data_IF_918309790420
#
_entry.id   IF_918309790420
#
_cell.length_a   1.000
_cell.length_b   1.000
_cell.length_c   1.000
_cell.angle_alpha   90.00
_cell.angle_beta   90.00
_cell.angle_gamma   90.00
#
_symmetry.space_group_name_H-M   'P 1'
#
loop_
_entity.id
_entity.type
_entity.pdbx_description
1 polymer ?
#
# COMPACT_ATOMS: atom_id res chain seq x y z
N UNK A 1 -13.89 -46.93 -1.82
CA UNK A 1 -12.31 -46.68 -2.08
C UNK A 1 -12.48 -44.89 -2.33
N UNK A 2 -13.67 -44.28 -2.64
CA UNK A 2 -13.93 -42.85 -3.23
C UNK A 2 -13.64 -42.25 -1.67
N UNK A 3 -13.99 -42.73 -0.61
CA UNK A 3 -14.06 -41.51 0.60
C UNK A 3 -12.44 -41.72 1.40
N UNK A 4 -11.42 -42.93 1.44
CA UNK A 4 -10.58 -42.82 1.87
C UNK A 4 -9.24 -41.50 1.18
N UNK A 5 -9.46 -40.94 0.59
CA UNK A 5 -8.77 -39.72 -0.13
C UNK A 5 -9.32 -38.43 0.50
N UNK A 6 -10.62 -38.24 0.90
CA UNK A 6 -11.02 -37.02 1.71
C UNK A 6 -10.46 -37.04 3.20
N UNK A 7 -10.23 -38.05 3.80
CA UNK A 7 -10.28 -38.56 4.99
C UNK A 7 -8.45 -37.80 5.38
N UNK A 8 -7.47 -38.45 4.07
CA UNK A 8 -6.13 -37.84 4.43
C UNK A 8 -6.28 -36.82 3.50
N UNK A 9 -6.51 -35.52 3.10
CA UNK A 9 -6.90 -34.31 2.64
C UNK A 9 -7.19 -33.46 4.17
N UNK A 10 -7.46 -34.04 5.04
CA UNK A 10 -8.38 -33.43 6.25
C UNK A 10 -7.38 -33.50 7.54
N UNK A 11 -6.62 -34.63 7.23
CA UNK A 11 -5.67 -34.87 8.43
C UNK A 11 -4.17 -34.00 7.93
N UNK A 12 -3.82 -33.36 7.00
CA UNK A 12 -3.22 -32.41 6.04
C UNK A 12 -3.15 -31.11 6.93
N UNK A 13 -4.61 -30.53 7.29
CA UNK A 13 -4.57 -29.61 7.86
C UNK A 13 -4.15 -29.63 9.38
N UNK A 14 -4.61 -30.72 9.84
CA UNK A 14 -4.40 -30.80 11.31
C UNK A 14 -3.03 -30.47 11.74
N UNK A 15 -2.17 -30.27 11.60
CA UNK A 15 -1.08 -29.98 11.78
C UNK A 15 -0.52 -28.47 12.27
N UNK A 16 -1.06 -28.59 13.49
CA UNK A 16 -1.08 -27.19 14.47
C UNK A 16 0.38 -27.12 14.38
N UNK A 17 1.42 -26.30 13.69
CA UNK A 17 2.04 -25.44 14.19
C UNK A 17 2.62 -24.54 15.08
N UNK A 18 2.81 -25.36 16.12
CA UNK A 18 2.66 -24.46 17.34
C UNK A 18 4.11 -23.74 16.77
N UNK A 19 3.97 -22.86 16.23
CA UNK A 19 5.02 -21.85 15.68
C UNK A 19 5.18 -20.82 17.39
N UNK A 20 6.03 -20.77 17.98
CA UNK A 20 6.66 -19.74 19.02
C UNK A 20 6.38 -19.07 18.62
N UNK A 21 5.23 -17.99 18.74
CA UNK A 21 5.41 -17.18 18.47
C UNK A 21 6.43 -16.21 19.65
N UNK A 22 7.47 -15.42 18.01
CA UNK A 22 8.49 -15.09 18.52
C UNK A 22 8.50 -13.56 18.36
N UNK A 23 7.65 -13.06 17.90
CA UNK A 23 7.12 -11.60 16.95
C UNK A 23 6.66 -10.62 17.94
N UNK A 24 7.48 -9.88 17.86
CA UNK A 24 7.09 -8.19 18.64
C UNK A 24 6.13 -8.04 17.89
N UNK A 25 4.40 -7.84 18.54
CA UNK A 25 3.60 -6.80 17.60
C UNK A 25 3.08 -5.20 18.12
N UNK A 26 3.18 -4.25 17.37
CA UNK A 26 2.36 -3.19 18.10
C UNK A 26 1.04 -3.14 16.90
N UNK A 27 -0.09 -2.92 17.73
CA UNK A 27 -1.32 -2.56 17.04
C UNK A 27 -1.87 -1.57 17.29
N UNK A 28 -2.22 -0.68 16.29
CA UNK A 28 -2.72 0.99 16.31
C UNK A 28 -3.80 1.26 14.89
N UNK A 29 -4.49 2.12 15.34
CA UNK A 29 -5.84 2.26 14.75
C UNK A 29 -5.50 3.52 13.56
N UNK A 30 -5.90 3.06 12.39
CA UNK A 30 -5.60 4.59 11.61
C UNK A 30 -6.38 5.15 10.77
N UNK A 31 -5.97 6.33 10.61
CA UNK A 31 -7.25 7.00 9.08
C UNK A 31 -6.43 7.71 8.20
N UNK A 32 -6.74 7.50 6.71
CA UNK A 32 -5.85 7.69 5.34
C UNK A 32 -6.76 8.77 5.11
N UNK A 33 -6.59 9.48 4.32
CA UNK A 33 -6.78 10.85 3.13
C UNK A 33 -6.14 10.54 2.11
N UNK A 34 -6.43 10.52 0.79
CA UNK A 34 -6.06 10.26 -0.37
C UNK A 34 -6.67 11.20 -1.53
N UNK A 35 -5.58 11.97 -2.36
CA UNK A 35 -5.76 12.36 -2.79
C UNK A 35 -5.19 11.89 -4.32
N UNK A 36 -5.90 11.91 -5.57
CA UNK A 36 -5.29 11.26 -6.85
C UNK A 36 -6.09 12.35 -8.03
N UNK A 37 -5.28 13.02 -8.80
CA UNK A 37 -5.09 13.43 -9.77
C UNK A 37 -4.88 13.32 -11.00
N UNK A 38 -5.44 13.25 -11.69
CA UNK A 38 -4.77 12.79 -13.21
C UNK A 38 -4.72 14.43 -14.39
N UNK A 39 -4.18 14.81 -15.38
CA UNK A 39 -4.08 15.52 -15.85
C UNK A 39 -3.65 15.11 -16.96
N UNK A 40 -4.81 14.80 -17.96
CA UNK A 40 -4.47 14.85 -19.79
C UNK A 40 -3.58 15.34 -20.21
N UNK A 41 -2.58 15.07 -21.36
CA UNK A 41 -1.97 15.57 -21.55
C UNK A 41 -2.18 15.65 -23.19
N UNK A 42 -2.61 14.40 -23.78
CA UNK A 42 -2.69 14.07 -25.03
C UNK A 42 -4.09 12.78 -24.76
N UNK A 43 -3.84 11.71 -25.83
CA UNK A 43 -4.84 10.71 -25.80
C UNK A 43 -3.78 9.36 -24.79
N UNK A 44 -2.57 9.63 -25.35
CA UNK A 44 -1.77 8.16 -24.54
C UNK A 44 -1.11 9.00 -23.24
N UNK A 45 -0.85 10.27 -23.52
CA UNK A 45 0.10 10.94 -22.00
C UNK A 45 -0.96 11.14 -21.37
N UNK A 46 -0.68 11.07 -19.56
CA UNK A 46 -1.14 11.85 -18.62
C UNK A 46 -0.10 11.89 -17.22
N UNK A 47 -0.17 13.68 -16.30
CA UNK A 47 0.69 13.60 -15.36
C UNK A 47 -0.82 13.26 -14.40
N UNK A 48 0.24 12.27 -13.35
CA UNK A 48 -0.66 11.99 -12.39
C UNK A 48 0.00 12.85 -11.06
N UNK A 49 -0.68 13.35 -10.03
CA UNK A 49 -0.38 13.96 -8.79
C UNK A 49 -1.17 13.21 -7.82
N UNK A 50 -0.56 13.04 -6.42
CA UNK A 50 -1.03 12.31 -5.18
C UNK A 50 -0.41 12.81 -4.27
N UNK A 51 -1.26 13.26 -3.03
CA UNK A 51 -1.46 13.43 -1.72
C UNK A 51 -1.78 12.59 -0.96
N UNK A 52 -1.45 11.93 0.37
CA UNK A 52 -1.83 11.12 1.17
C UNK A 52 -1.37 11.67 2.40
N UNK A 53 -2.36 12.32 3.44
CA UNK A 53 -2.32 12.21 4.42
C UNK A 53 -2.66 10.64 5.56
N UNK A 54 -1.80 10.42 6.15
CA UNK A 54 -1.96 9.42 6.88
C UNK A 54 -1.52 10.05 8.58
N UNK A 55 -3.05 9.39 9.22
CA UNK A 55 -2.96 9.79 11.03
C UNK A 55 -3.02 8.01 11.67
N UNK A 56 -2.52 8.54 12.46
CA UNK A 56 -2.51 7.44 13.77
C UNK A 56 -3.55 7.86 14.87
N UNK A 57 -4.22 7.22 15.26
CA UNK A 57 -5.36 7.04 16.29
C UNK A 57 -6.09 8.05 15.29
N UNK A 58 -6.83 7.07 14.34
CA UNK A 58 -7.72 7.56 13.74
C UNK A 58 -7.45 8.81 12.81
N UNK A 59 -7.88 10.32 13.37
CA UNK A 59 -7.17 11.26 12.90
C UNK A 59 -6.27 12.29 13.84
N UNK A 60 -6.34 12.18 14.85
CA UNK A 60 -5.52 12.65 16.03
C UNK A 60 -4.33 12.97 15.84
N UNK A 61 -3.06 11.94 15.50
CA UNK A 61 -1.40 12.47 15.18
C UNK A 61 -1.19 12.06 13.85
N UNK A 62 -0.11 12.70 13.58
CA UNK A 62 0.51 12.46 12.50
C UNK A 62 1.32 11.32 12.29
N UNK A 63 0.74 10.62 11.22
CA UNK A 63 1.77 9.19 10.80
C UNK A 63 2.45 9.19 9.66
N UNK A 64 2.39 9.54 8.35
CA UNK A 64 3.17 9.81 7.19
C UNK A 64 2.38 11.17 6.17
N UNK A 65 2.83 11.49 5.85
CA UNK A 65 2.40 12.61 4.88
C UNK A 65 3.14 11.92 3.40
N UNK A 66 2.63 11.67 2.53
CA UNK A 66 3.19 11.71 1.26
C UNK A 66 2.74 12.47 0.05
N UNK A 67 3.61 12.88 -0.79
CA UNK A 67 3.55 13.87 -2.23
C UNK A 67 4.09 12.38 -3.62
N UNK A 68 3.39 12.21 -4.61
CA UNK A 68 3.84 11.75 -5.20
C UNK A 68 3.20 12.07 -6.84
N UNK A 69 4.56 12.11 -7.95
CA UNK A 69 4.32 12.77 -9.00
C UNK A 69 4.69 11.62 -9.81
N UNK A 70 3.99 11.41 -11.26
CA UNK A 70 4.36 10.68 -12.49
C UNK A 70 3.76 10.95 -13.62
N UNK A 71 4.58 10.40 -14.76
CA UNK A 71 4.41 10.55 -16.12
C UNK A 71 3.39 9.66 -15.98
N UNK A 72 2.20 9.45 -16.71
CA UNK A 72 1.82 8.24 -17.58
C UNK A 72 1.41 7.74 -19.04
N UNK A 73 2.00 6.61 -19.66
CA UNK A 73 1.79 6.68 -20.68
C UNK A 73 0.52 5.31 -20.74
N UNK A 74 -0.15 5.26 -21.58
CA UNK A 74 -1.54 4.02 -21.60
C UNK A 74 -1.44 4.13 -23.29
N UNK A 75 -0.86 3.25 -23.90
CA UNK A 75 -0.70 2.53 -24.87
C UNK A 75 -2.13 1.70 -25.56
N UNK A 76 -3.12 1.64 -24.38
CA UNK A 76 -4.13 1.31 -24.47
C UNK A 76 -4.91 1.02 -23.47
N UNK A 77 -6.49 0.72 -23.77
CA UNK A 77 -7.54 0.38 -22.29
C UNK A 77 -6.89 -0.75 -21.47
N UNK A 78 -5.70 -1.46 -21.85
CA UNK A 78 -5.61 -2.61 -21.02
C UNK A 78 -4.52 -2.64 -19.86
N UNK A 79 -3.53 -1.66 -20.74
CA UNK A 79 -1.64 -1.70 -20.24
C UNK A 79 -1.76 0.09 -19.71
N UNK A 80 -1.22 0.22 -19.28
CA UNK A 80 -0.31 1.52 -18.51
C UNK A 80 0.80 1.69 -17.89
N UNK A 81 1.42 2.84 -17.78
CA UNK A 81 2.83 2.70 -17.52
C UNK A 81 2.72 3.81 -16.59
N UNK A 82 3.75 3.98 -15.30
CA UNK A 82 3.61 5.17 -15.20
C UNK A 82 5.22 5.14 -14.36
N UNK A 83 6.15 6.33 -15.00
CA UNK A 83 7.24 6.76 -14.32
C UNK A 83 7.29 7.88 -13.53
N UNK A 84 8.03 8.16 -12.03
CA UNK A 84 7.70 9.17 -11.45
C UNK A 84 8.57 8.63 -10.09
N UNK A 85 8.08 9.96 -9.08
CA UNK A 85 9.23 10.28 -7.94
C UNK A 85 8.10 10.25 -6.59
N UNK A 86 8.53 10.06 -5.61
CA UNK A 86 7.46 10.49 -4.34
C UNK A 86 8.71 10.78 -3.21
N UNK A 87 7.77 11.72 -2.40
CA UNK A 87 8.49 12.20 -1.33
C UNK A 87 7.55 11.98 0.06
N UNK A 88 8.30 10.73 1.08
CA UNK A 88 7.16 10.34 1.97
C UNK A 88 8.09 11.12 3.46
N UNK A 89 7.35 11.73 4.19
CA UNK A 89 7.41 11.95 5.99
C UNK A 89 6.74 11.49 6.95
N UNK A 90 8.00 10.53 7.40
CA UNK A 90 7.07 9.59 8.13
C UNK A 90 7.15 10.39 10.02
N UNK A 91 6.52 10.25 10.49
CA UNK A 91 6.72 10.73 12.35
C UNK A 91 6.98 9.82 12.92
N UNK A 92 6.51 9.87 14.38
CA UNK A 92 7.00 8.82 14.97
C UNK A 92 5.32 8.88 15.71
N UNK A 93 5.02 7.20 15.79
CA UNK A 93 3.91 6.69 15.89
C UNK A 93 3.50 5.38 16.38
N UNK A 94 2.35 4.60 16.68
CA UNK A 94 2.39 3.92 17.65
C UNK A 94 3.41 3.42 18.99
N UNK A 95 2.85 2.16 19.54
CA UNK A 95 3.45 1.86 20.91
C UNK A 95 4.95 1.57 20.92
N UNK A 96 5.80 1.25 19.27
CA UNK A 96 7.04 0.54 19.16
C UNK A 96 7.53 1.88 17.88
N UNK A 97 8.24 2.43 17.93
CA UNK A 97 9.32 3.65 16.99
C UNK A 97 9.43 2.77 15.86
N UNK A 98 9.21 3.08 14.30
CA UNK A 98 9.76 2.49 13.23
C UNK A 98 11.27 2.89 13.52
N UNK A 99 12.17 3.82 13.67
CA UNK A 99 13.59 4.28 13.89
C UNK A 99 14.16 3.67 15.16
N UNK A 100 15.17 3.52 15.56
CA UNK A 100 15.91 3.47 16.97
C UNK A 100 15.81 4.40 17.66
N UNK A 101 15.76 5.89 16.94
CA UNK A 101 15.47 7.25 17.94
C UNK A 101 14.39 7.68 17.76
N UNK A 102 13.20 7.05 17.61
CA UNK A 102 11.78 7.54 17.74
C UNK A 102 11.48 9.00 17.18
N UNK A 103 12.33 9.28 15.72
CA UNK A 103 12.14 10.82 15.32
C UNK A 103 12.01 10.41 13.82
N UNK A 104 10.93 11.07 13.40
CA UNK A 104 10.33 11.58 11.99
C UNK A 104 11.57 11.33 10.74
N UNK A 105 11.31 10.60 9.90
CA UNK A 105 12.09 10.80 9.08
C UNK A 105 11.27 11.20 7.18
N UNK A 106 12.81 11.61 6.27
CA UNK A 106 12.54 11.75 5.46
C UNK A 106 12.42 10.19 4.01
N UNK A 107 11.78 10.07 3.62
CA UNK A 107 11.61 9.35 2.25
C UNK A 107 11.65 9.41 1.12
N UNK A 108 12.89 9.78 -0.36
CA UNK A 108 12.88 9.86 -1.48
C UNK A 108 12.76 8.53 -2.21
N UNK A 109 11.90 8.16 -3.30
CA UNK A 109 11.25 7.32 -4.03
C UNK A 109 11.47 7.98 -5.29
N UNK A 110 12.12 6.73 -6.07
CA UNK A 110 11.76 7.10 -7.60
C UNK A 110 10.97 5.60 -8.32
N UNK A 111 10.06 5.50 -8.53
CA UNK A 111 9.23 4.35 -9.02
C UNK A 111 8.87 4.26 -10.43
N UNK A 112 8.70 2.70 -11.25
CA UNK A 112 8.58 2.70 -12.15
C UNK A 112 7.15 1.62 -12.22
N UNK A 113 6.19 1.68 -12.93
CA UNK A 113 4.62 1.30 -12.52
C UNK A 113 4.31 0.79 -13.93
N UNK A 114 3.43 -0.42 -13.92
CA UNK A 114 2.93 -1.50 -14.56
C UNK A 114 1.58 -1.37 -14.24
N UNK A 115 0.29 -1.04 -15.05
CA UNK A 115 -0.64 -1.47 -14.52
C UNK A 115 -1.60 -2.38 -16.05
N UNK A 116 -2.34 -3.86 -15.67
CA UNK A 116 -2.76 -4.49 -16.63
C UNK A 116 -3.83 -4.63 -16.05
N UNK A 117 -5.43 -3.92 -16.92
CA UNK A 117 -6.85 -3.46 -16.67
C UNK A 117 -6.96 -5.01 -17.61
N UNK A 118 -8.29 -5.52 -17.14
CA UNK A 118 -8.81 -6.77 -17.27
C UNK A 118 -10.69 -6.66 -16.96
N UNK A 119 -11.56 -7.01 -17.55
CA UNK A 119 -12.94 -7.18 -17.45
C UNK A 119 -13.14 -8.59 -17.36
N UNK A 120 -14.12 -9.38 -16.40
CA UNK A 120 -14.21 -10.66 -16.70
C UNK A 120 -16.24 -10.22 -16.10
N UNK A 121 -17.05 -10.78 -16.70
CA UNK A 121 -17.95 -10.46 -16.28
C UNK A 121 -18.88 -8.75 -15.92
N UNK A 122 -19.43 -8.74 -14.58
CA UNK A 122 -19.02 -7.66 -14.12
C UNK A 122 -17.99 -7.28 -12.94
N UNK A 123 -16.85 -7.99 -12.82
CA UNK A 123 -15.50 -7.55 -12.07
C UNK A 123 -15.00 -6.69 -12.90
N UNK A 124 -14.30 -5.68 -12.57
CA UNK A 124 -13.29 -5.45 -13.02
C UNK A 124 -12.06 -5.22 -12.34
N UNK A 125 -10.74 -5.96 -13.31
CA UNK A 125 -9.72 -6.39 -12.53
C UNK A 125 -8.76 -5.61 -12.67
N UNK A 126 -7.98 -5.22 -11.72
CA UNK A 126 -6.69 -4.15 -12.19
C UNK A 126 -5.46 -5.63 -11.54
N UNK A 127 -3.89 -5.48 -12.09
CA UNK A 127 -3.41 -5.99 -11.42
C UNK A 127 -2.04 -4.75 -11.83
N UNK A 128 -1.23 -4.58 -10.40
CA UNK A 128 -0.71 -3.12 -10.20
C UNK A 128 1.27 -3.69 -9.85
N UNK A 129 2.29 -3.82 -10.85
CA UNK A 129 3.11 -3.75 -10.51
C UNK A 129 3.98 -2.54 -10.69
N UNK A 130 4.85 -2.59 -9.58
CA UNK A 130 5.47 -1.47 -8.77
C UNK A 130 7.27 -1.61 -8.67
N UNK A 131 8.11 -1.12 -8.96
CA UNK A 131 9.19 -1.27 -8.75
C UNK A 131 10.27 -0.12 -8.11
N UNK A 132 10.07 0.48 -6.86
CA UNK A 132 10.62 1.53 -6.09
C UNK A 132 12.29 1.84 -5.49
N UNK A 133 13.18 2.34 -6.10
CA UNK A 133 14.07 2.42 -5.38
C UNK A 133 13.78 3.69 -3.93
N UNK A 134 14.67 3.31 -3.02
CA UNK A 134 13.92 4.39 -1.67
C UNK A 134 15.50 4.37 -1.30
N UNK A 135 15.63 6.07 -0.70
CA UNK A 135 16.20 6.42 -0.08
C UNK A 135 15.96 7.18 1.01
N UNK A 136 16.33 6.06 2.35
CA UNK A 136 15.38 6.33 3.41
C UNK A 136 16.34 7.00 4.65
N UNK A 137 16.29 8.50 4.98
CA UNK A 137 16.87 9.06 5.97
C UNK A 137 16.87 8.69 7.68
N UNK A 138 18.26 8.86 7.79
CA UNK A 138 18.66 8.21 8.79
C UNK A 138 19.72 9.00 9.66
N UNK A 139 19.48 9.29 10.84
CA UNK A 139 20.56 9.73 11.86
C UNK A 139 21.88 9.21 12.53
N UNK A 140 22.93 9.62 12.34
CA UNK A 140 24.01 8.78 12.90
C UNK A 140 24.30 9.29 14.28
N UNK A 141 23.51 9.90 14.58
CA UNK A 141 23.79 10.09 15.96
C UNK A 141 22.24 10.97 16.87
N UNK A 142 21.98 10.26 17.73
CA UNK A 142 20.79 10.57 18.74
C UNK A 142 20.35 12.23 18.59
N UNK A 143 22.13 13.30 18.83
CA UNK A 143 21.69 14.82 18.85
C UNK A 143 21.14 15.09 17.48
N UNK A 144 21.50 15.15 16.06
CA UNK A 144 21.09 15.64 14.94
C UNK A 144 19.88 15.61 14.76
N UNK A 145 19.38 17.13 14.49
CA UNK A 145 18.18 17.95 14.23
C UNK A 145 17.39 17.65 13.01
N UNK A 146 18.64 16.39 12.44
CA UNK A 146 18.53 16.56 10.37
C UNK A 146 18.86 15.12 10.35
N UNK A 147 18.41 14.27 9.15
CA UNK A 147 19.29 12.99 8.70
C UNK A 147 20.22 13.94 8.25
N UNK A 148 21.33 12.74 8.45
CA UNK A 148 22.95 12.96 7.72
C UNK A 148 23.05 12.22 6.95
N UNK A 149 22.31 11.20 6.72
CA UNK A 149 22.51 10.11 6.10
C UNK A 149 20.93 9.64 5.16
N UNK A 150 21.29 8.68 4.28
CA UNK A 150 19.92 8.11 3.24
C UNK A 150 20.94 6.87 2.51
N UNK A 151 19.97 5.78 3.57
CA UNK A 151 19.89 4.35 2.93
C UNK A 151 19.24 4.10 1.76
N UNK A 152 20.03 3.17 0.90
CA UNK A 152 19.41 2.80 -0.37
C UNK A 152 18.59 1.53 -0.21
N UNK A 153 17.41 1.30 -0.70
CA UNK A 153 16.65 0.11 -0.67
C UNK A 153 15.57 0.17 -1.98
N UNK A 154 15.45 -1.22 -2.33
CA UNK A 154 14.58 -1.53 -3.49
C UNK A 154 13.81 -2.33 -2.86
N UNK A 155 12.19 -2.17 -3.55
CA UNK A 155 10.93 -2.56 -3.23
C UNK A 155 10.27 -2.90 -4.55
N UNK A 156 9.66 -4.23 -4.38
CA UNK A 156 9.10 -4.83 -5.21
C UNK A 156 7.28 -4.58 -4.93
N UNK A 157 6.38 -4.10 -5.63
CA UNK A 157 4.89 -4.37 -4.97
C UNK A 157 4.09 -5.04 -6.00
N UNK A 158 3.43 -5.86 -5.86
CA UNK A 158 2.07 -6.23 -6.52
C UNK A 158 0.93 -6.01 -5.33
N UNK A 159 0.13 -5.40 -6.54
CA UNK A 159 -1.59 -5.06 -5.94
C UNK A 159 -2.84 -5.75 -7.24
N UNK A 160 -3.66 -6.55 -6.57
CA UNK A 160 -4.49 -6.86 -7.12
C UNK A 160 -5.50 -6.19 -6.42
N UNK A 161 -6.62 -5.95 -7.44
CA UNK A 161 -7.70 -5.10 -7.56
C UNK A 161 -8.76 -5.48 -8.26
N UNK A 162 -9.93 -5.73 -7.74
CA UNK A 162 -11.12 -5.98 -8.43
C UNK A 162 -12.83 -5.07 -7.82
N UNK A 163 -13.02 -4.27 -8.54
CA UNK A 163 -14.07 -3.20 -8.46
C UNK A 163 -15.77 -4.26 -9.14
N UNK A 164 -16.33 -4.11 -8.34
CA UNK A 164 -17.50 -5.10 -8.48
C UNK A 164 -18.69 -3.69 -8.70
N UNK A 165 -20.05 -3.34 -9.75
CA UNK A 165 -20.74 -2.26 -9.39
C UNK A 165 -21.86 -3.11 -8.71
N UNK A 166 -22.77 -2.28 -7.90
CA UNK A 166 -23.69 -2.64 -6.68
C UNK A 166 -24.74 -2.19 -7.38
N UNK A 167 -24.84 -1.77 -9.08
CA UNK A 167 -25.91 -1.06 -9.59
C UNK A 167 -25.79 -1.94 -11.42
N UNK A 168 -26.40 -2.11 -12.31
CA UNK A 168 -26.27 -2.70 -13.37
C UNK A 168 -25.13 -3.47 -13.70
N UNK A 169 -24.46 -3.53 -14.66
CA UNK A 169 -23.23 -4.80 -15.03
C UNK A 169 -21.78 -4.06 -15.48
N UNK A 170 -21.96 -2.50 -15.25
CA UNK A 170 -20.36 -2.03 -15.42
C UNK A 170 -20.36 -1.03 -14.71
N UNK A 171 -19.32 -0.02 -14.35
CA UNK A 171 -19.27 1.27 -13.43
C UNK A 171 -19.20 1.73 -14.33
N UNK A 172 -20.87 2.83 -14.64
CA UNK A 172 -21.03 3.76 -15.18
C UNK A 172 -21.14 5.33 -14.04
N UNK A 173 -21.31 6.28 -15.00
CA UNK A 173 -21.36 7.13 -13.80
C UNK A 173 -23.01 7.30 -12.80
N UNK A 174 -22.59 8.09 -11.90
CA UNK A 174 -23.63 7.52 -10.62
C UNK A 174 -23.92 6.47 -9.99
N UNK A 175 -23.23 5.37 -10.84
CA UNK A 175 -22.86 4.18 -10.05
C UNK A 175 -22.08 3.61 -8.96
N UNK A 176 -22.96 3.28 -7.45
CA UNK A 176 -22.04 2.78 -6.53
C UNK A 176 -21.17 1.51 -6.68
N UNK A 177 -20.20 1.39 -6.42
CA UNK A 177 -19.52 0.02 -6.68
C UNK A 177 -18.35 -0.54 -5.24
N UNK A 178 -18.56 -1.71 -5.12
CA UNK A 178 -17.21 -2.55 -3.98
C UNK A 178 -16.10 -2.44 -4.20
N UNK A 179 -15.17 -2.10 -3.97
CA UNK A 179 -13.25 -2.11 -4.14
C UNK A 179 -13.07 -2.78 -3.14
N UNK A 180 -12.47 -4.16 -3.87
CA UNK A 180 -11.93 -4.76 -2.66
C UNK A 180 -10.24 -4.87 -3.46
N UNK A 181 -8.81 -4.47 -2.77
CA UNK A 181 -7.85 -5.07 -3.01
C UNK A 181 -6.86 -5.73 -2.32
N UNK A 182 -6.06 -6.27 -2.49
CA UNK A 182 -4.30 -6.94 -1.48
C UNK A 182 -3.37 -6.42 -2.46
N UNK A 183 -2.35 -5.49 -1.58
CA UNK A 183 -1.34 -5.43 -2.38
C UNK A 183 0.04 -5.81 -1.23
N UNK A 184 1.13 -6.86 -1.91
CA UNK A 184 2.16 -7.34 -0.99
C UNK A 184 3.55 -6.45 -1.40
N UNK A 185 3.81 -6.35 -0.19
CA UNK A 185 5.92 -5.35 -0.69
C UNK A 185 6.72 -6.15 -0.07
N UNK A 186 7.63 -6.25 -1.26
CA UNK A 186 9.08 -7.28 -0.80
C UNK A 186 9.80 -6.41 -0.88
N UNK A 187 10.96 -6.23 -0.34
CA UNK A 187 12.59 -5.39 -0.05
C UNK A 187 13.49 -6.29 -0.52
N UNK A 188 14.31 -5.60 -1.35
CA UNK A 188 15.31 -6.67 -2.11
C UNK A 188 16.41 -6.22 -2.19
N UNK A 189 17.55 -6.69 -2.28
CA UNK A 189 18.85 -6.10 -2.49
C UNK A 189 19.60 -5.51 -1.04
N UNK A 190 20.32 -4.50 -1.35
CA UNK A 190 21.52 -3.74 -0.18
C UNK A 190 20.79 -3.60 1.07
N UNK A 191 20.88 -3.58 1.97
CA UNK A 191 20.13 -2.75 3.20
C UNK A 191 18.90 -3.36 3.65
N UNK A 192 18.12 -4.08 2.72
CA UNK A 192 16.62 -4.93 3.43
C UNK A 192 16.67 -5.54 5.01
N UNK A 193 17.89 -6.37 5.21
CA UNK A 193 18.03 -6.73 6.89
C UNK A 193 17.04 -7.51 6.43
N UNK A 194 16.21 -7.47 8.08
CA UNK A 194 15.04 -8.28 8.39
C UNK A 194 13.81 -7.70 6.95
N UNK A 195 13.64 -6.85 6.41
CA UNK A 195 12.62 -6.27 6.04
C UNK A 195 12.25 -6.91 4.62
N UNK A 196 12.87 -8.55 4.18
CA UNK A 196 12.30 -9.00 2.91
C UNK A 196 10.71 -8.95 2.63
N UNK A 197 10.12 -9.22 3.99
CA UNK A 197 8.58 -8.97 3.67
C UNK A 197 8.56 -7.33 4.40
N UNK A 198 8.53 -6.25 3.37
CA UNK A 198 8.14 -5.28 3.98
C UNK A 198 6.70 -4.43 4.21
N UNK A 199 5.80 -5.12 3.81
CA UNK A 199 3.88 -4.96 3.73
C UNK A 199 2.94 -5.85 3.22
N UNK A 200 1.87 -5.66 4.08
CA UNK A 200 0.86 -6.18 3.49
C UNK A 200 -0.38 -5.31 3.66
N UNK A 201 -1.56 -5.11 2.54
CA UNK A 201 -2.35 -3.97 2.66
C UNK A 201 -3.50 -4.45 2.13
N UNK A 202 -4.92 -4.63 2.66
CA UNK A 202 -5.94 -5.59 2.57
C UNK A 202 -7.26 -4.15 2.46
N UNK A 203 -7.99 -3.72 1.72
CA UNK A 203 -8.95 -2.91 1.52
C UNK A 203 -9.78 -3.58 0.71
N UNK A 204 -10.89 -3.23 1.58
CA UNK A 204 -12.39 -3.05 1.61
C UNK A 204 -13.06 -2.15 1.30
N UNK A 205 -13.84 -1.20 0.18
CA UNK A 205 -14.29 0.05 0.10
C UNK A 205 -15.13 0.15 -0.57
N UNK A 206 -16.09 0.92 -0.69
CA UNK A 206 -17.60 1.63 -1.18
C UNK A 206 -16.74 2.11 -1.92
N UNK A 207 -17.32 2.05 -3.23
CA UNK A 207 -16.69 3.30 -4.30
C UNK A 207 -18.17 3.92 -4.89
N UNK A 208 -18.13 5.40 -5.08
CA UNK A 208 -18.96 5.83 -6.02
C UNK A 208 -18.38 6.77 -7.08
N UNK A 209 -18.81 6.11 -8.31
CA UNK A 209 -18.25 7.31 -9.52
C UNK A 209 -19.53 8.43 -10.03
N UNK A 210 -18.82 9.62 -9.37
CA UNK A 210 -19.81 10.86 -9.53
C UNK A 210 -19.88 11.12 -10.96
N UNK A 211 -18.60 11.13 -11.92
CA UNK A 211 -18.52 11.54 -13.18
C UNK A 211 -17.52 10.99 -13.64
N UNK A 212 -17.38 10.81 -15.40
CA UNK A 212 -15.89 10.36 -15.56
C UNK A 212 -14.63 11.12 -15.10
N UNK A 213 -14.76 12.41 -14.63
CA UNK A 213 -14.12 13.17 -14.00
C UNK A 213 -13.90 13.04 -12.31
N UNK A 214 -15.02 11.96 -12.01
CA UNK A 214 -14.85 12.13 -9.71
C UNK A 214 -15.12 10.89 -9.67
N UNK A 215 -14.35 10.37 -8.90
CA UNK A 215 -14.75 9.24 -7.96
C UNK A 215 -14.38 9.35 -6.53
N UNK A 216 -15.21 8.79 -5.77
CA UNK A 216 -15.17 8.78 -4.14
C UNK A 216 -15.08 7.10 -3.52
N UNK A 217 -14.26 7.42 -2.68
CA UNK A 217 -13.73 6.03 -2.22
C UNK A 217 -13.85 5.74 -0.74
N UNK A 218 -14.37 4.94 0.44
CA UNK A 218 -14.14 4.33 1.41
C UNK A 218 -14.28 3.77 2.32
N UNK A 219 -13.69 2.94 3.36
CA UNK A 219 -13.86 2.17 3.70
C UNK A 219 -12.93 1.32 4.95
N UNK A 220 -12.87 0.20 4.95
CA UNK A 220 -11.46 -0.45 5.79
C UNK A 220 -10.19 -0.62 5.31
N UNK A 221 -9.38 -0.37 5.77
CA UNK A 221 -8.03 -1.01 5.53
C UNK A 221 -7.17 -1.13 7.05
N UNK A 222 -6.64 -2.91 6.41
CA UNK A 222 -5.53 -3.22 7.46
C UNK A 222 -3.98 -3.08 6.25
N UNK A 223 -2.99 -2.37 6.79
CA UNK A 223 -1.52 -2.54 6.98
C UNK A 223 -0.89 -3.35 8.36
N UNK A 224 -0.64 -4.43 7.41
CA UNK A 224 0.86 -5.22 7.91
C UNK A 224 1.81 -4.57 7.94
N UNK A 225 3.01 -4.25 8.62
CA UNK A 225 4.28 -4.17 8.27
C UNK A 225 5.06 -4.39 9.10
N UNK A 226 6.89 -5.39 8.63
CA UNK A 226 7.75 -5.14 9.33
C UNK A 226 8.63 -4.50 9.26
N UNK A 227 8.76 -4.38 10.89
CA UNK A 227 10.23 -3.59 10.57
C UNK A 227 11.69 -3.64 10.36
N UNK A 228 12.38 -2.87 9.89
CA UNK A 228 13.40 -3.70 8.99
C UNK A 228 14.74 -3.82 10.49
N UNK A 229 14.54 -4.11 11.50
CA UNK A 229 15.37 -4.10 12.60
C UNK A 229 14.57 -5.15 13.78
N UNK A 230 15.13 -6.39 14.47
CA UNK A 230 15.18 -6.34 15.22
C UNK A 230 15.19 -5.85 16.94
N UNK A 231 13.88 -6.27 17.40
CA UNK A 231 13.66 -5.76 18.81
C UNK A 231 13.84 -7.20 19.96
N UNK A 232 15.04 -6.40 20.63
CA UNK A 232 15.77 -8.19 21.86
C UNK A 232 15.84 -9.00 20.89
N UNK A 233 16.02 -9.16 19.71
CA UNK A 233 16.73 -10.35 19.06
C UNK A 233 15.35 -11.15 18.49
N UNK A 234 13.95 -10.38 18.25
CA UNK A 234 13.02 -10.91 18.07
C UNK A 234 12.34 -9.84 16.81
N UNK A 235 11.88 -10.62 15.52
CA UNK A 235 10.88 -9.72 14.87
C UNK A 235 10.26 -8.89 14.96
N UNK A 236 9.93 -7.86 14.68
CA UNK A 236 8.71 -6.62 14.64
C UNK A 236 7.57 -6.45 13.84
N UNK A 237 6.43 -6.61 14.11
CA UNK A 237 5.44 -6.67 13.29
C UNK A 237 4.89 -5.08 13.81
N UNK A 238 4.07 -4.80 13.34
CA UNK A 238 2.82 -3.57 13.09
C UNK A 238 1.78 -3.64 12.34
N UNK A 239 0.50 -3.83 13.16
CA UNK A 239 -0.58 -3.95 12.55
C UNK A 239 -1.35 -3.02 12.71
N UNK A 240 -1.86 -2.34 11.68
CA UNK A 240 -2.81 -1.53 11.56
C UNK A 240 -3.90 -1.22 10.83
N UNK A 241 -5.06 -1.01 11.61
CA UNK A 241 -6.41 -1.07 11.51
C UNK A 241 -7.22 0.31 10.89
N UNK A 242 -7.61 0.64 10.31
CA UNK A 242 -8.48 2.17 10.20
C UNK A 242 -9.17 2.18 8.96
N UNK A 243 -9.28 3.50 8.90
CA UNK A 243 -10.63 3.50 7.39
C UNK A 243 -9.48 4.66 6.65
N UNK A 244 -9.93 4.45 5.16
CA UNK A 244 -9.31 4.81 4.40
C UNK A 244 -10.39 6.05 3.45
N UNK A 245 -10.28 7.23 3.01
CA UNK A 245 -10.80 7.93 2.35
C UNK A 245 -10.02 8.37 0.95
N UNK A 246 -10.59 7.92 -0.19
CA UNK A 246 -9.78 8.16 -1.11
C UNK A 246 -11.10 9.13 -2.36
N UNK A 247 -10.21 9.95 -2.91
CA UNK A 247 -11.06 10.77 -3.77
C UNK A 247 -10.24 11.03 -5.19
N UNK A 248 -10.58 10.71 -6.59
CA UNK A 248 -9.94 10.98 -7.05
C UNK A 248 -10.57 11.74 -8.80
N UNK A 249 -9.55 12.39 -9.15
CA UNK A 249 -10.15 13.46 -9.76
C UNK A 249 -9.15 13.25 -11.39
N UNK A 250 -10.06 13.47 -12.70
CA UNK A 250 -9.10 13.65 -13.99
C UNK A 250 -9.70 14.69 -14.34
N UNK A 251 -8.61 15.50 -14.54
CA UNK A 251 -8.75 16.75 -15.55
C UNK A 251 -8.39 16.87 -16.71
#
# INVERSE_FOLDING_TARGET
>A
MKNSYLIILFSLFAINSYAQNTRISDRNTIGWLAYNGTVRLNENWALHTELQLRRDDLVSRPQQTLLRTGLNYTPNNKLSFRVGYALAETFNYGGIPLNNLGKQFTEHRSYQMATLSDKSGIFELSHRFMLEQRWIGRYSSPALSKEDEFIYMNRMRYMFRTNIPLKGKAIADKTPYLSVHDEIMIGFGKNVNENVFDQNRIAILLGYRFSPKLRIEGGFLNQSLQFSREINGRNAFQYNNGLIITSSFVF
#
